data_IF_942992292193
#
_entry.id   IF_942992292193
#
_cell.length_a   1.000
_cell.length_b   1.000
_cell.length_c   1.000
_cell.angle_alpha   90.00
_cell.angle_beta   90.00
_cell.angle_gamma   90.00
#
_symmetry.space_group_name_H-M   'P 1'
#
loop_
_entity.id
_entity.type
_entity.pdbx_description
1 polymer ?
#
# COMPACT_ATOMS: atom_id res chain seq x y z
N UNK A 1 6.14 5.10 6.43
CA UNK A 1 6.50 5.67 5.14
C UNK A 1 5.74 7.08 5.24
N UNK A 2 6.69 7.85 5.40
CA UNK A 2 6.21 9.32 5.43
C UNK A 2 6.52 9.99 3.62
N UNK A 3 7.35 9.44 3.12
CA UNK A 3 7.57 10.13 1.76
C UNK A 3 7.21 9.86 0.60
N UNK A 4 6.55 8.85 0.38
CA UNK A 4 5.07 8.65 -1.19
C UNK A 4 4.27 9.66 -0.46
N UNK A 5 3.47 9.03 0.84
CA UNK A 5 2.07 9.91 0.62
C UNK A 5 1.60 10.77 1.25
N UNK A 6 2.62 11.79 1.98
CA UNK A 6 3.02 12.69 2.77
C UNK A 6 3.73 13.54 1.63
N UNK A 7 4.92 13.60 1.27
CA UNK A 7 5.69 14.34 0.62
C UNK A 7 4.75 14.18 -1.04
N UNK A 8 5.13 13.98 -1.68
CA UNK A 8 4.14 13.57 -3.19
C UNK A 8 2.32 13.53 -3.07
N UNK A 9 1.81 13.82 -2.43
CA UNK A 9 0.43 13.52 -2.28
C UNK A 9 -0.59 12.03 -3.01
N UNK A 10 0.55 11.24 -3.62
CA UNK A 10 0.11 10.44 -4.69
C UNK A 10 -0.86 9.18 -4.05
N UNK A 11 -1.85 9.25 -4.83
CA UNK A 11 -2.52 8.07 -4.45
C UNK A 11 -1.69 6.68 -4.12
N UNK A 12 -2.21 5.69 -3.24
CA UNK A 12 -1.75 4.47 -2.89
C UNK A 12 -1.34 3.74 -4.20
N UNK A 13 -2.13 3.47 -5.11
CA UNK A 13 -2.01 2.64 -5.97
C UNK A 13 -1.04 3.42 -7.26
N UNK A 14 -1.28 4.51 -7.50
CA UNK A 14 -0.37 5.39 -8.50
C UNK A 14 1.14 5.16 -8.10
N UNK A 15 1.77 5.71 -6.76
CA UNK A 15 2.78 5.35 -5.86
C UNK A 15 3.13 3.79 -6.01
N UNK A 16 2.50 2.58 -5.99
CA UNK A 16 2.87 1.22 -6.20
C UNK A 16 2.83 0.71 -7.52
N UNK A 17 2.52 1.71 -8.61
CA UNK A 17 2.41 1.38 -10.17
C UNK A 17 4.04 1.98 -10.75
N UNK A 18 4.45 2.93 -9.89
CA UNK A 18 5.57 4.06 -10.44
C UNK A 18 6.91 2.64 -10.46
N UNK A 19 7.48 3.04 -11.58
CA UNK A 19 9.08 2.60 -11.73
C UNK A 19 9.65 2.85 -10.25
N UNK A 20 10.95 2.02 -10.45
CA UNK A 20 11.87 2.36 -9.12
C UNK A 20 12.37 4.25 -9.76
N UNK A 21 12.61 4.11 -11.41
CA UNK A 21 13.00 5.63 -11.60
C UNK A 21 12.23 6.62 -12.18
N UNK A 22 10.68 6.32 -11.83
CA UNK A 22 10.33 7.75 -11.62
C UNK A 22 9.82 7.84 -10.53
N UNK A 23 9.89 7.05 -9.56
CA UNK A 23 9.88 7.23 -7.82
C UNK A 23 11.74 8.40 -7.47
N UNK A 24 12.16 7.56 -8.13
CA UNK A 24 13.29 8.29 -7.78
C UNK A 24 13.48 10.05 -8.06
N UNK A 25 12.87 10.17 -9.43
CA UNK A 25 12.56 11.48 -9.65
C UNK A 25 11.41 11.96 -9.00
N UNK A 26 10.87 11.68 -8.44
CA UNK A 26 9.66 12.39 -7.76
C UNK A 26 10.06 13.02 -6.36
N UNK A 27 10.99 12.00 -5.62
CA UNK A 27 11.51 11.78 -4.68
C UNK A 27 12.56 13.28 -4.61
N UNK A 28 13.19 14.19 -5.57
CA UNK A 28 14.34 15.04 -5.93
C UNK A 28 15.91 14.44 -5.52
N UNK A 29 16.70 15.20 -5.82
CA UNK A 29 18.15 14.44 -5.53
C UNK A 29 17.58 14.04 -4.44
N UNK A 30 18.64 12.42 -4.28
CA UNK A 30 18.67 11.34 -3.97
C UNK A 30 19.20 11.85 -2.82
N UNK A 31 18.28 11.33 -1.13
CA UNK A 31 18.34 11.74 0.17
C UNK A 31 19.83 11.10 0.14
N UNK A 32 21.09 11.00 0.57
CA UNK A 32 22.04 10.98 0.93
C UNK A 32 21.73 8.60 1.53
N UNK A 33 22.21 7.92 0.59
CA UNK A 33 21.73 6.60 0.54
C UNK A 33 22.03 6.24 1.98
N UNK A 34 20.80 5.21 2.51
CA UNK A 34 21.13 5.37 4.06
C UNK A 34 21.11 3.77 3.99
N UNK A 35 22.26 3.41 4.00
CA UNK A 35 22.84 2.00 4.42
C UNK A 35 21.64 1.28 5.05
N UNK A 36 21.15 0.51 4.01
CA UNK A 36 20.71 -0.96 4.05
C UNK A 36 21.22 -1.70 4.93
N UNK A 37 19.81 -2.05 6.19
CA UNK A 37 20.52 -2.85 7.51
C UNK A 37 21.21 -4.07 6.70
N UNK A 38 21.80 -4.64 7.79
CA UNK A 38 22.59 -6.13 7.25
C UNK A 38 21.48 -7.02 7.70
N UNK A 39 21.14 -8.16 7.12
CA UNK A 39 20.73 -9.02 7.00
C UNK A 39 20.30 -9.93 8.47
N UNK A 40 21.29 -9.65 9.21
CA UNK A 40 20.88 -9.76 10.46
C UNK A 40 20.10 -9.06 11.19
N UNK A 41 20.35 -7.46 11.05
CA UNK A 41 19.74 -6.54 11.53
C UNK A 41 18.16 -6.89 11.33
N UNK A 42 18.24 -7.45 9.97
CA UNK A 42 16.91 -7.32 9.17
C UNK A 42 16.05 -8.76 10.07
N UNK A 43 16.88 -10.05 10.06
CA UNK A 43 15.98 -10.85 11.05
C UNK A 43 15.83 -10.63 12.24
N UNK A 44 16.31 -9.51 13.03
CA UNK A 44 16.11 -9.30 14.38
C UNK A 44 14.85 -8.23 13.99
N UNK A 45 14.39 -7.23 13.25
CA UNK A 45 13.43 -7.03 13.30
C UNK A 45 12.49 -6.97 12.47
N UNK A 46 12.10 -8.61 12.06
CA UNK A 46 11.84 -9.56 11.62
C UNK A 46 10.72 -10.22 13.41
N UNK A 47 11.62 -10.19 13.77
CA UNK A 47 11.24 -11.49 15.10
C UNK A 47 10.27 -10.42 16.12
N UNK A 48 10.93 -9.11 16.19
CA UNK A 48 10.85 -7.93 16.70
C UNK A 48 9.01 -7.71 16.74
N UNK A 49 9.34 -7.80 15.19
CA UNK A 49 7.59 -7.07 14.59
C UNK A 49 7.31 -8.35 13.51
N UNK A 50 6.52 -9.04 14.10
CA UNK A 50 5.61 -10.78 13.22
C UNK A 50 4.75 -9.57 12.91
N UNK A 51 4.38 -9.64 11.31
CA UNK A 51 3.12 -9.60 10.84
C UNK A 51 1.72 -10.41 11.26
N UNK A 52 1.28 -10.06 11.64
CA UNK A 52 -0.10 -10.80 12.18
C UNK A 52 -0.67 -11.24 10.56
N UNK A 53 -0.92 -12.48 10.64
CA UNK A 53 -1.47 -13.31 9.87
C UNK A 53 -2.93 -13.03 9.45
N UNK A 54 -3.68 -12.43 8.32
CA UNK A 54 -5.14 -11.99 8.32
C UNK A 54 -5.81 -13.30 8.90
N UNK A 55 -6.63 -13.46 9.70
CA UNK A 55 -7.68 -14.72 9.79
C UNK A 55 -8.16 -14.87 8.29
N UNK A 56 -8.32 -15.97 7.82
CA UNK A 56 -8.78 -16.50 6.48
C UNK A 56 -10.37 -16.12 6.55
N UNK A 57 -10.83 -14.95 5.48
CA UNK A 57 -11.76 -14.78 5.68
C UNK A 57 -13.31 -15.08 6.28
N UNK A 58 -13.57 -15.16 7.46
CA UNK A 58 -14.71 -15.84 7.72
C UNK A 58 -16.15 -14.91 6.82
N UNK A 59 -16.53 -15.66 6.06
CA UNK A 59 -17.73 -15.35 4.93
C UNK A 59 -18.57 -14.16 5.74
N UNK A 60 -18.92 -13.07 5.33
CA UNK A 60 -19.47 -11.72 5.92
C UNK A 60 -19.75 -11.06 4.77
N UNK A 61 -21.13 -11.25 4.00
CA UNK A 61 -20.99 -10.76 3.02
C UNK A 61 -21.72 -9.20 2.79
N UNK A 62 -21.01 -8.30 2.22
CA UNK A 62 -21.30 -6.91 2.22
C UNK A 62 -22.20 -7.72 1.07
N UNK A 63 -23.53 -7.50 1.26
CA UNK A 63 -24.45 -7.20 0.16
C UNK A 63 -24.55 -5.49 -0.23
N UNK A 64 -23.76 -5.84 -1.55
CA UNK A 64 -23.72 -4.10 -2.11
C UNK A 64 -25.50 -4.15 -2.64
N UNK A 65 -26.58 -3.49 -1.66
CA UNK A 65 -27.68 -3.21 -2.01
C UNK A 65 -28.01 -2.13 -2.88
N UNK A 66 -27.69 -2.42 -3.85
CA UNK A 66 -28.15 -1.61 -5.23
C UNK A 66 -29.78 -1.88 -6.20
N UNK A 67 -30.55 -2.03 -5.61
CA UNK A 67 -32.25 -1.96 -5.88
C UNK A 67 -32.29 -0.79 -6.73
N UNK A 68 -31.85 -0.67 -7.62
CA UNK A 68 -32.83 0.53 -8.74
C UNK A 68 -34.15 -0.16 -9.05
N UNK A 69 -34.86 -0.12 -8.93
CA UNK A 69 -36.14 -0.11 -9.51
C UNK A 69 -35.99 -0.47 -10.95
N UNK A 70 -36.67 -1.47 -11.65
CA UNK A 70 -37.09 -1.90 -13.15
C UNK A 70 -38.33 -1.21 -13.30
N UNK A 71 -38.37 0.24 -13.74
CA UNK A 71 -39.27 0.58 -14.04
C UNK A 71 -39.86 0.33 -15.53
N UNK A 72 -40.54 -0.74 -15.54
CA UNK A 72 -41.16 -1.50 -16.81
C UNK A 72 -42.70 -0.58 -16.84
N UNK A 73 -43.07 -0.25 -17.78
CA UNK A 73 -44.52 0.46 -18.41
C UNK A 73 -44.22 2.12 -18.91
N UNK A 74 -44.78 2.00 -19.90
CA UNK A 74 -45.60 1.86 -21.14
C UNK A 74 -45.08 1.92 -22.56
#
# INVERSE_FOLDING_TARGET
>A
MRAGFGLLRLNPQAFWSMTPRELAAALGPALPARDAPSREALDALMRNFPDQAFPAKVGTGFASGNARKTGSLK
#
